data_IF_822786478058
#
_entry.id   IF_822786478058
#
_cell.length_a   1.000
_cell.length_b   1.000
_cell.length_c   1.000
_cell.angle_alpha   90.00
_cell.angle_beta   90.00
_cell.angle_gamma   90.00
#
_symmetry.space_group_name_H-M   'P 1'
#
loop_
_entity.id
_entity.type
_entity.pdbx_description
1 polymer ?
#
# COMPACT_ATOMS: atom_id res chain seq x y z
N UNK A 1 -14.41 15.99 -4.82
CA UNK A 1 -13.24 16.29 -3.54
C UNK A 1 -11.96 15.78 -3.81
N UNK A 2 -10.91 16.31 -4.14
CA UNK A 2 -9.49 16.24 -3.96
C UNK A 2 -8.80 15.53 -2.10
N UNK A 3 -8.75 13.85 -2.49
CA UNK A 3 -8.57 13.26 -1.23
C UNK A 3 -7.40 13.65 -0.39
N UNK A 4 -6.93 14.26 0.21
CA UNK A 4 -5.81 14.86 1.31
C UNK A 4 -4.96 13.15 1.26
N UNK A 5 -3.69 13.28 1.07
CA UNK A 5 -2.57 12.74 1.02
C UNK A 5 -2.10 12.77 2.80
N UNK A 6 -2.24 13.66 3.05
CA UNK A 6 -1.97 13.62 4.83
C UNK A 6 -3.60 12.71 5.46
N UNK A 7 -4.70 12.45 5.10
CA UNK A 7 -5.22 11.75 5.37
C UNK A 7 -4.80 10.28 4.69
N UNK A 8 -3.90 10.00 4.09
CA UNK A 8 -3.40 8.80 3.18
C UNK A 8 -2.68 8.47 4.70
N UNK A 9 -1.63 9.46 5.12
CA UNK A 9 -0.60 9.18 6.19
C UNK A 9 -1.41 8.61 7.11
N UNK A 10 -2.13 9.01 7.49
CA UNK A 10 -3.00 8.64 8.59
C UNK A 10 -2.84 7.53 8.64
N UNK A 11 -3.90 7.02 7.66
CA UNK A 11 -4.61 5.64 7.32
C UNK A 11 -3.31 4.78 7.10
N UNK A 12 -2.26 4.93 6.18
CA UNK A 12 -0.60 4.07 6.62
C UNK A 12 -0.58 3.93 7.93
N UNK A 13 -0.21 4.83 8.74
CA UNK A 13 0.33 4.90 9.72
C UNK A 13 -0.87 4.22 11.06
N UNK A 14 -2.04 4.56 10.89
CA UNK A 14 -2.76 3.75 11.65
C UNK A 14 -2.90 1.98 11.48
N UNK A 15 -2.54 2.23 9.76
CA UNK A 15 -2.95 0.38 9.56
C UNK A 15 -1.64 -0.41 10.24
N UNK A 16 -0.29 0.36 10.18
CA UNK A 16 0.86 -0.15 10.66
C UNK A 16 1.27 -0.11 11.84
N UNK A 17 0.36 0.53 12.61
CA UNK A 17 0.22 0.84 14.65
C UNK A 17 -0.46 -0.58 14.49
N UNK A 18 -1.43 -0.52 13.79
CA UNK A 18 -2.72 -1.61 14.16
C UNK A 18 -1.56 -3.06 13.86
N UNK A 19 -1.57 -3.01 13.31
CA UNK A 19 -0.82 -4.62 12.55
C UNK A 19 0.82 -4.73 13.65
N UNK A 20 1.50 -3.65 14.12
CA UNK A 20 2.40 -4.18 14.68
C UNK A 20 2.06 -4.74 16.25
N UNK A 21 0.93 -3.71 16.86
CA UNK A 21 0.33 -4.21 17.52
C UNK A 21 -0.82 -5.54 17.90
N UNK A 22 -1.36 -6.02 16.52
CA UNK A 22 -0.85 -6.94 16.37
C UNK A 22 -0.53 -8.34 16.62
N UNK A 23 0.59 -8.03 16.40
CA UNK A 23 1.99 -8.95 16.40
C UNK A 23 2.58 -9.11 17.58
N UNK A 24 2.54 -7.63 18.59
CA UNK A 24 3.05 -8.03 19.68
C UNK A 24 1.79 -8.37 20.74
N UNK A 25 0.65 -8.20 20.77
CA UNK A 25 -0.14 -8.99 21.29
C UNK A 25 -0.39 -10.42 21.38
N UNK A 26 -0.25 -10.89 19.96
CA UNK A 26 0.22 -12.30 19.41
C UNK A 26 1.66 -13.11 20.38
N UNK A 27 2.43 -12.25 20.61
CA UNK A 27 3.37 -12.90 21.47
C UNK A 27 4.78 -12.91 20.22
N UNK A 28 4.80 -12.19 19.29
CA UNK A 28 5.96 -11.90 18.64
C UNK A 28 6.99 -11.25 19.35
N UNK A 29 8.70 -11.54 18.94
CA UNK A 29 9.30 -10.65 19.34
C UNK A 29 9.40 -8.89 18.47
N UNK A 30 9.86 -7.53 19.06
CA UNK A 30 9.35 -6.61 18.79
C UNK A 30 10.19 -6.88 17.57
N UNK A 31 11.28 -6.94 17.32
CA UNK A 31 11.80 -6.54 16.01
C UNK A 31 11.22 -7.24 14.57
N UNK A 32 10.76 -8.52 15.38
CA UNK A 32 9.62 -9.46 13.98
C UNK A 32 8.23 -8.71 14.02
N UNK A 33 7.56 -7.91 15.16
CA UNK A 33 6.87 -7.58 14.80
C UNK A 33 6.59 -6.24 14.11
N UNK A 34 7.88 -5.68 14.32
CA UNK A 34 8.05 -4.51 13.37
C UNK A 34 8.05 -4.14 12.06
N UNK A 35 8.62 -5.64 11.46
CA UNK A 35 9.01 -6.22 9.89
C UNK A 35 7.85 -6.87 9.66
N UNK A 36 6.95 -7.48 10.40
CA UNK A 36 5.77 -8.06 10.38
C UNK A 36 4.52 -6.99 9.79
N UNK A 37 4.52 -6.63 11.05
CA UNK A 37 3.77 -5.26 11.27
C UNK A 37 3.64 -4.60 10.12
N UNK A 38 5.34 -4.29 9.08
CA UNK A 38 4.64 -3.45 8.03
C UNK A 38 4.45 -4.00 6.71
N UNK A 39 5.15 -5.21 6.68
CA UNK A 39 4.49 -6.05 5.75
C UNK A 39 3.01 -6.41 5.73
N UNK A 40 2.68 -6.59 6.40
CA UNK A 40 1.33 -6.77 6.44
C UNK A 40 0.15 -5.63 6.26
N UNK A 41 0.89 -4.46 7.01
CA UNK A 41 -0.17 -3.26 6.86
C UNK A 41 -0.24 -2.51 5.06
N UNK A 42 1.04 -2.77 4.25
CA UNK A 42 1.35 -2.31 2.85
C UNK A 42 0.41 -3.52 1.95
N UNK A 43 0.71 -4.77 2.77
CA UNK A 43 0.16 -5.71 1.66
C UNK A 43 -1.38 -5.62 1.64
N UNK A 44 -2.11 -5.15 2.81
CA UNK A 44 -4.07 -5.25 3.04
C UNK A 44 -3.67 -4.03 2.21
N UNK A 45 -2.94 -3.04 2.35
CA UNK A 45 -3.72 -1.72 1.45
C UNK A 45 -3.45 -1.67 0.27
N UNK A 46 -2.42 -2.74 -0.51
CA UNK A 46 -2.12 -2.66 -1.98
C UNK A 46 -3.52 -4.38 -2.06
N UNK A 47 -4.18 -5.03 -1.42
CA UNK A 47 -5.18 -5.92 -1.79
C UNK A 47 -6.08 -5.14 -2.18
N UNK A 48 -6.64 -3.89 -1.17
CA UNK A 48 -7.46 -3.35 -1.15
C UNK A 48 -7.84 -2.13 -2.27
N UNK A 49 -7.11 -1.81 -2.65
CA UNK A 49 -6.67 -1.00 -3.96
C UNK A 49 -6.59 -2.10 -5.00
N UNK A 50 -6.33 -2.43 -5.03
CA UNK A 50 -5.98 -4.04 -6.24
C UNK A 50 -7.74 -4.53 -6.27
N UNK A 51 -8.33 -4.75 -5.39
CA UNK A 51 -9.80 -5.05 -5.12
C UNK A 51 -10.94 -3.97 -5.97
N UNK A 52 -10.28 -2.56 -5.45
CA UNK A 52 -11.20 -1.52 -6.16
C UNK A 52 -11.07 -1.34 -7.77
N UNK A 53 -9.62 -1.43 -8.03
CA UNK A 53 -9.57 -1.54 -9.53
C UNK A 53 -10.29 -2.50 -10.09
N UNK A 54 -10.09 -4.45 -9.53
CA UNK A 54 -10.98 -5.01 -10.27
C UNK A 54 -12.36 -4.83 -10.30
N UNK A 55 -12.69 -4.32 -9.12
CA UNK A 55 -14.21 -4.23 -9.32
C UNK A 55 -14.56 -3.02 -10.07
N UNK A 56 -13.79 -1.66 -10.40
CA UNK A 56 -14.04 -0.75 -10.60
C UNK A 56 -14.11 -1.27 -12.44
N UNK A 57 -13.34 -1.88 -12.88
CA UNK A 57 -13.15 -2.48 -13.99
C UNK A 57 -14.41 -3.54 -14.62
N UNK A 58 -14.75 -4.15 -13.40
CA UNK A 58 -15.83 -5.28 -13.49
C UNK A 58 -17.64 -4.65 -14.06
N UNK A 59 -17.69 -3.49 -12.74
CA UNK A 59 -19.09 -2.57 -12.99
C UNK A 59 -19.04 -1.28 -13.40
N UNK A 60 -17.77 -1.07 -13.86
CA UNK A 60 -18.31 0.39 -14.54
C UNK A 60 -17.88 1.41 -13.37
N UNK A 61 -16.64 3.04 -13.72
CA UNK A 61 -16.65 3.56 -12.39
C UNK A 61 -17.68 4.40 -12.22
N UNK A 62 -19.09 4.61 -12.99
CA UNK A 62 -19.65 5.63 -12.57
C UNK A 62 -21.40 4.98 -12.40
N UNK A 63 -21.03 3.81 -11.48
CA UNK A 63 -21.90 3.47 -10.53
C UNK A 63 -21.93 4.33 -8.99
N UNK A 64 -23.01 5.05 -8.85
CA UNK A 64 -23.24 5.14 -7.60
C UNK A 64 -23.85 4.21 -6.67
N UNK A 65 -22.87 3.12 -6.32
CA UNK A 65 -23.46 1.97 -5.55
C UNK A 65 -23.19 2.28 -4.17
N UNK A 66 -23.74 2.48 -3.20
CA UNK A 66 -23.43 2.82 -1.67
C UNK A 66 -21.77 2.32 -1.42
N UNK A 67 -21.76 1.28 -1.56
CA UNK A 67 -20.12 0.27 -1.31
C UNK A 67 -19.48 0.84 -2.17
N UNK A 68 -19.22 1.25 -3.44
CA UNK A 68 -18.50 2.04 -3.55
C UNK A 68 -17.61 3.13 -3.53
N UNK A 69 -19.27 3.99 -2.97
CA UNK A 69 -18.94 5.20 -2.69
C UNK A 69 -17.87 5.37 -1.49
N UNK A 70 -18.42 4.28 -0.38
CA UNK A 70 -17.61 3.73 0.58
C UNK A 70 -16.45 3.63 0.76
N UNK A 71 -15.96 1.99 -0.74
CA UNK A 71 -14.93 1.85 -1.14
C UNK A 71 -14.02 3.04 -1.16
N UNK A 72 -14.23 3.78 -2.20
CA UNK A 72 -13.51 5.07 -2.72
C UNK A 72 -13.44 6.11 -1.20
N UNK A 73 -14.26 6.43 -0.52
CA UNK A 73 -13.69 7.00 0.85
C UNK A 73 -12.65 6.72 1.11
N UNK A 74 -12.47 5.01 1.53
CA UNK A 74 -11.43 4.13 2.36
C UNK A 74 -10.03 4.42 1.56
N UNK A 75 -10.18 4.38 -0.02
CA UNK A 75 -9.00 4.62 -0.75
C UNK A 75 -8.39 5.64 -1.46
N UNK A 76 -9.33 6.48 -1.95
CA UNK A 76 -8.60 8.13 -2.58
C UNK A 76 -7.76 8.46 -1.45
N UNK A 77 -7.61 8.20 -0.80
CA UNK A 77 -6.24 8.93 0.44
C UNK A 77 -5.23 8.11 0.10
N UNK A 78 -5.10 6.94 0.34
CA UNK A 78 -4.37 6.39 -0.36
C UNK A 78 -3.40 6.12 -1.83
N UNK A 79 -4.70 6.68 -2.84
CA UNK A 79 -4.45 7.19 -3.94
C UNK A 79 -3.33 8.74 -3.92
N UNK A 80 -4.23 9.19 -3.30
CA UNK A 80 -3.88 10.80 -3.07
C UNK A 80 -2.42 10.75 -2.73
N UNK A 81 -1.94 9.41 -1.72
CA UNK A 81 0.09 9.66 -1.43
C UNK A 81 1.00 9.47 -2.71
N UNK A 82 0.44 8.60 -3.68
CA UNK A 82 1.13 8.36 -4.88
C UNK A 82 0.48 8.52 -6.35
N UNK A 83 -0.24 9.86 -6.36
CA UNK A 83 -0.59 10.87 -7.05
C UNK A 83 0.14 11.43 -7.90
N UNK A 84 1.27 12.29 -7.23
CA UNK A 84 2.45 12.76 -8.38
C UNK A 84 3.01 11.94 -9.17
N UNK A 85 3.41 10.24 -8.71
CA UNK A 85 3.65 8.93 -9.56
C UNK A 85 2.92 8.25 -10.20
N UNK A 86 1.15 8.76 -10.03
CA UNK A 86 0.60 8.11 -11.21
C UNK A 86 0.44 9.29 -12.56
N UNK A 87 0.56 8.15 -13.93
CA UNK A 87 0.34 8.99 -14.77
C UNK A 87 -0.97 9.38 -15.22
N UNK A 88 -1.37 10.77 -15.46
CA UNK A 88 -2.55 11.48 -15.97
C UNK A 88 -3.33 11.22 -16.90
N UNK A 89 -3.02 10.10 -18.11
CA UNK A 89 -3.81 9.51 -19.18
C UNK A 89 -4.62 7.73 -18.28
N UNK A 90 -4.31 7.71 -17.37
CA UNK A 90 -4.80 5.96 -16.60
C UNK A 90 -6.12 6.36 -16.80
N UNK A 91 -7.08 5.59 -16.64
CA UNK A 91 -8.70 5.49 -16.35
C UNK A 91 -8.47 4.64 -14.84
N UNK A 92 -9.82 5.67 -14.15
CA UNK A 92 -10.05 5.73 -12.96
C UNK A 92 -9.87 4.11 -11.96
N UNK A 93 -10.33 2.61 -12.61
CA UNK A 93 -9.66 1.50 -12.21
C UNK A 93 -8.40 1.71 -12.62
N UNK A 94 -7.32 2.07 -13.71
CA UNK A 94 -5.95 1.62 -13.75
C UNK A 94 -5.50 2.65 -13.01
N UNK A 95 -5.88 3.89 -12.01
CA UNK A 95 -5.04 4.33 -11.37
C UNK A 95 -5.33 3.64 -9.73
N UNK A 96 -6.29 3.17 -9.89
CA UNK A 96 -6.72 1.85 -8.39
C UNK A 96 -5.64 0.71 -8.46
N UNK A 97 -5.31 0.13 -9.79
CA UNK A 97 -4.30 -1.04 -9.55
C UNK A 97 -2.65 -0.34 -10.02
N UNK A 98 -2.66 0.74 -10.49
CA UNK A 98 -1.37 0.92 -10.82
C UNK A 98 -1.05 1.70 -9.13
N UNK A 99 -1.35 2.36 -8.41
CA UNK A 99 -1.58 2.53 -6.63
C UNK A 99 -1.26 1.31 -5.63
N UNK A 100 -1.92 0.37 -6.44
CA UNK A 100 -2.03 -1.12 -5.80
C UNK A 100 -0.26 -1.82 -5.90
N UNK A 101 -0.26 -1.47 -6.77
CA UNK A 101 1.11 -1.68 -7.78
C UNK A 101 2.52 -0.91 -6.90
N UNK A 102 1.97 0.14 -6.85
CA UNK A 102 3.01 0.95 -6.24
C UNK A 102 3.57 1.02 -4.80
N UNK A 103 2.10 0.50 -3.90
CA UNK A 103 2.37 0.21 -2.61
C UNK A 103 3.00 -1.25 -2.14
N UNK A 104 2.79 -2.12 -3.47
CA UNK A 104 3.36 -3.75 -3.45
C UNK A 104 4.54 -3.28 -3.80
N UNK A 105 5.02 -2.61 -4.39
CA UNK A 105 6.45 -1.99 -4.89
C UNK A 105 7.14 -1.63 -3.58
N UNK A 106 6.51 -0.84 -3.11
CA UNK A 106 7.04 0.01 -1.36
C UNK A 106 7.30 -0.86 -0.42
N UNK A 107 6.19 -2.33 -0.42
CA UNK A 107 6.73 -3.38 0.65
C UNK A 107 7.74 -3.89 0.13
N UNK A 108 7.86 -4.37 -0.78
CA UNK A 108 9.23 -4.98 -1.39
C UNK A 108 10.51 -4.26 -1.11
N UNK A 109 10.30 -3.35 -1.40
CA UNK A 109 11.63 -2.18 -1.01
C UNK A 109 11.81 -1.72 0.40
N UNK A 110 11.04 -2.28 1.30
CA UNK A 110 11.07 -1.94 2.48
C UNK A 110 11.28 -3.14 3.05
N UNK A 111 11.08 -3.82 2.86
CA UNK A 111 10.55 -5.64 3.88
C UNK A 111 10.76 -6.56 3.28
N UNK A 112 10.58 -6.50 1.53
CA UNK A 112 11.36 -7.74 0.75
C UNK A 112 9.89 -8.41 1.03
N UNK A 113 10.01 -9.68 0.47
CA UNK A 113 8.64 -10.88 0.47
C UNK A 113 9.24 -12.04 0.57
N UNK A 114 8.64 -12.63 2.36
CA UNK A 114 9.07 -13.85 2.52
C UNK A 114 8.63 -14.97 1.94
N UNK A 115 7.63 -14.81 1.26
CA UNK A 115 7.11 -16.06 0.01
C UNK A 115 7.55 -16.23 -1.20
N UNK A 116 7.90 -15.12 -1.46
CA UNK A 116 8.55 -14.76 -2.97
C UNK A 116 9.71 -15.13 -2.84
N UNK A 117 10.57 -15.35 -1.50
CA UNK A 117 11.86 -15.38 -1.23
C UNK A 117 12.73 -14.31 -1.59
N UNK A 118 12.14 -12.27 -2.08
CA UNK A 118 12.61 -11.73 -2.13
C UNK A 118 13.03 -10.42 -0.74
N UNK A 119 14.57 -10.59 -0.74
CA UNK A 119 14.93 -9.73 0.16
C UNK A 119 14.07 -8.34 -0.34
N UNK A 120 14.41 -7.16 1.52
CA UNK A 120 14.37 -6.00 1.19
C UNK A 120 14.95 -5.50 0.09
N UNK A 121 14.74 -4.63 -1.10
CA UNK A 121 15.44 -4.19 -2.31
C UNK A 121 15.96 -3.09 -1.55
N UNK A 122 15.98 -2.32 -0.70
CA UNK A 122 16.76 -1.45 0.05
C UNK A 122 17.86 -1.75 0.05
N UNK A 123 18.78 -3.21 0.38
CA UNK A 123 19.78 -3.66 0.80
C UNK A 123 20.39 -3.36 -0.82
N UNK A 124 19.88 -3.62 -1.59
CA UNK A 124 20.52 -3.06 -3.04
C UNK A 124 21.31 -1.36 -2.71
N UNK A 125 20.93 -0.44 -2.69
CA UNK A 125 21.42 0.82 -2.93
C UNK A 125 22.37 0.59 -1.70
N UNK A 126 21.92 -0.03 -0.05
CA UNK A 126 22.90 -0.11 0.68
C UNK A 126 24.10 -0.28 -0.11
N UNK A 127 24.32 -1.52 -0.78
CA UNK A 127 25.65 -2.12 -1.17
C UNK A 127 25.83 -1.16 -2.57
N UNK A 128 25.32 -0.67 -3.21
CA UNK A 128 25.92 0.39 -4.22
C UNK A 128 26.53 1.26 -3.42
N UNK A 129 26.09 2.08 -2.24
CA UNK A 129 26.33 3.27 -1.97
C UNK A 129 27.93 2.80 -1.30
N UNK A 130 27.61 1.60 -0.76
CA UNK A 130 28.58 1.31 0.55
C UNK A 130 29.73 0.78 -0.50
N UNK A 131 29.73 0.30 -1.92
CA UNK A 131 30.97 0.08 -2.56
C UNK A 131 31.19 1.49 -3.48
N UNK A 132 30.64 2.31 -3.14
CA UNK A 132 31.32 3.77 -4.19
C UNK A 132 32.23 4.55 -2.87
N UNK A 133 32.33 3.98 -1.54
CA UNK A 133 33.44 4.36 -0.76
C UNK A 133 34.56 3.18 -0.38
#
# INVERSE_FOLDING_TARGET
MQASALRGLFYLALAYVLAVGTFLIGGAPPIVAIYLGGTYALTAITALLFSRGVLEFAIGVDRDIAFFVVLRRLTDPMLALVAPLSPGFLLPFAVSLYGAFLFFFLKLFLFGDGFLGVPPLFILFFLVIASAF
#
